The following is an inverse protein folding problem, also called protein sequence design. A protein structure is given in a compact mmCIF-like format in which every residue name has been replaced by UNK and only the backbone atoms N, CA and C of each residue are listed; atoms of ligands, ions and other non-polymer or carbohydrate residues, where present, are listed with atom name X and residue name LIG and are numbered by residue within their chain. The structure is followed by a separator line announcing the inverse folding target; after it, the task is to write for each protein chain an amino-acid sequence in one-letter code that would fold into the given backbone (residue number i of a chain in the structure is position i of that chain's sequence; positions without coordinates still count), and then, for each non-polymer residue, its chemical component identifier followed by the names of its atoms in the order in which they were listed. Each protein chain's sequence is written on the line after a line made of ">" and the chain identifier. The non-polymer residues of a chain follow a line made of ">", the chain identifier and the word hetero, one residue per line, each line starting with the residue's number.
data_IF_676971135947
#
_entry.id   IF_676971135947
#
_cell.length_a   1.000
_cell.length_b   1.000
_cell.length_c   1.000
_cell.angle_alpha   90.00
_cell.angle_beta   90.00
_cell.angle_gamma   90.00
#
_symmetry.space_group_name_H-M   'P 1'
#
loop_
_entity.id
_entity.type
_entity.pdbx_description
1 polymer ?
#
# COMPACT_ATOMS: atom_id res chain seq x y z
N UNK A 1 18.70 10.81 -0.75
CA UNK A 1 17.64 11.01 -0.77
C UNK A 1 16.47 9.70 -0.43
N UNK A 2 16.64 8.25 -0.75
CA UNK A 2 16.62 6.80 -0.53
C UNK A 2 16.57 6.98 0.96
N UNK A 3 17.60 6.74 1.68
CA UNK A 3 18.49 6.41 3.22
C UNK A 3 17.09 7.15 3.90
N UNK A 4 17.74 8.75 3.53
CA UNK A 4 17.31 10.00 4.30
C UNK A 4 15.78 10.02 4.81
N UNK A 5 14.80 9.27 4.07
CA UNK A 5 13.46 9.45 3.62
C UNK A 5 12.95 8.17 3.76
N UNK A 6 13.64 6.94 4.09
CA UNK A 6 13.22 5.97 4.61
C UNK A 6 11.93 5.51 3.38
N UNK A 7 12.68 5.46 1.89
CA UNK A 7 12.14 4.98 0.99
C UNK A 7 11.96 3.38 1.08
N UNK A 8 10.95 2.48 0.91
CA UNK A 8 11.01 1.49 0.40
C UNK A 8 11.14 1.39 -1.41
N UNK A 9 10.72 1.97 -2.41
CA UNK A 9 10.89 2.56 -3.49
C UNK A 9 10.90 3.59 -4.12
N UNK A 10 11.81 3.71 -5.03
CA UNK A 10 12.18 4.93 -5.84
C UNK A 10 12.58 4.18 -7.17
N UNK A 11 11.36 4.69 -8.03
CA UNK A 11 11.11 4.31 -9.39
C UNK A 11 10.64 5.44 -10.37
N UNK A 12 11.92 5.75 -11.44
CA UNK A 12 11.97 6.84 -12.27
C UNK A 12 11.33 6.49 -13.83
N UNK A 13 10.35 6.55 -14.26
CA UNK A 13 9.74 6.01 -15.67
C UNK A 13 9.39 7.48 -16.16
N UNK A 14 9.45 8.20 -17.60
CA UNK A 14 10.94 7.93 -18.19
C UNK A 14 11.68 8.30 -17.59
N UNK A 15 12.98 8.09 -17.71
CA UNK A 15 14.31 9.13 -16.98
C UNK A 15 14.97 9.38 -18.58
N UNK A 16 14.48 10.55 -19.09
CA UNK A 16 14.86 10.88 -20.45
C UNK A 16 16.27 12.16 -20.32
N UNK A 17 17.10 11.53 -21.38
CA UNK A 17 18.03 12.33 -22.39
C UNK A 17 17.54 14.10 -22.87
N UNK A 18 17.64 14.85 -22.60
CA UNK A 18 17.31 16.17 -23.34
C UNK A 18 18.24 16.41 -24.66
N UNK A 19 17.29 17.15 -25.44
CA UNK A 19 18.94 17.59 -26.74
C UNK A 19 20.18 18.17 -26.35
N UNK A 20 20.25 18.65 -24.92
CA UNK A 20 21.99 19.05 -24.62
C UNK A 20 22.72 18.00 -23.88
N UNK A 21 22.32 16.81 -23.78
CA UNK A 21 22.71 15.90 -23.15
C UNK A 21 22.51 15.24 -21.80
N UNK A 22 21.98 16.49 -21.50
CA UNK A 22 21.21 16.18 -19.46
C UNK A 22 20.19 15.28 -19.20
N UNK A 23 20.13 14.45 -18.11
CA UNK A 23 19.44 13.36 -17.54
C UNK A 23 18.31 14.45 -16.95
N UNK A 24 17.02 14.18 -17.04
CA UNK A 24 15.91 14.42 -16.41
C UNK A 24 14.85 12.99 -16.01
N UNK A 25 14.23 13.38 -14.65
CA UNK A 25 13.33 12.45 -14.85
C UNK A 25 11.94 12.77 -14.89
N UNK A 26 11.26 12.67 -15.92
CA UNK A 26 10.07 13.35 -16.36
C UNK A 26 8.60 13.08 -15.59
N UNK A 27 8.59 11.45 -14.98
CA UNK A 27 7.86 10.95 -13.95
C UNK A 27 8.67 9.97 -13.12
N UNK A 28 8.17 9.89 -11.81
CA UNK A 28 8.45 8.63 -10.98
C UNK A 28 7.40 8.73 -9.78
N UNK A 29 7.73 7.11 -9.39
CA UNK A 29 6.44 6.30 -8.05
C UNK A 29 7.79 6.17 -6.57
N UNK A 30 6.99 6.90 -5.95
CA UNK A 30 7.77 7.20 -4.49
C UNK A 30 7.07 5.85 -3.72
N UNK A 31 7.70 4.82 -3.03
CA UNK A 31 6.92 4.11 -1.61
C UNK A 31 7.72 4.33 -0.61
N UNK A 32 7.14 5.01 0.42
CA UNK A 32 7.50 5.31 1.85
C UNK A 32 7.43 3.73 2.91
N UNK A 33 8.25 3.47 3.30
CA UNK A 33 8.68 2.38 4.50
C UNK A 33 7.49 3.16 5.47
N UNK A 34 6.05 2.87 5.45
CA UNK A 34 4.88 3.25 6.59
C UNK A 34 5.48 3.11 8.15
N UNK A 35 6.31 2.23 8.73
CA UNK A 35 6.72 1.92 9.50
C UNK A 35 8.03 3.01 10.41
N UNK A 36 8.30 3.85 8.85
CA UNK A 36 9.38 4.73 9.08
C UNK A 36 8.14 5.97 9.38
N UNK A 37 7.27 6.41 9.11
CA UNK A 37 6.78 7.65 8.53
C UNK A 37 6.45 8.48 10.17
N UNK A 38 6.55 7.40 11.20
CA UNK A 38 6.49 8.48 12.17
C UNK A 38 7.51 9.47 12.72
N UNK A 39 8.98 8.76 12.39
CA UNK A 39 10.19 9.77 12.25
C UNK A 39 9.83 11.15 10.90
N UNK A 40 9.22 10.74 9.62
CA UNK A 40 9.58 11.32 8.83
C UNK A 40 7.92 12.59 8.70
N UNK A 41 7.87 13.88 9.59
CA UNK A 41 6.73 14.44 9.58
C UNK A 41 6.30 15.12 8.07
N UNK A 42 7.54 15.79 7.51
CA UNK A 42 7.08 16.39 6.24
C UNK A 42 6.27 15.35 5.08
N UNK A 43 7.22 13.99 5.15
CA UNK A 43 6.07 12.83 3.86
C UNK A 43 4.39 12.82 4.68
N UNK A 44 4.58 12.62 6.13
CA UNK A 44 3.32 12.29 6.70
C UNK A 44 2.36 13.54 6.45
N UNK A 45 2.59 14.55 6.51
CA UNK A 45 2.01 15.73 5.87
C UNK A 45 1.34 15.65 4.05
N UNK A 46 2.19 14.74 3.42
CA UNK A 46 1.84 15.10 1.75
C UNK A 46 1.30 13.98 1.69
N UNK A 47 0.60 13.16 2.77
CA UNK A 47 -0.61 11.70 2.99
C UNK A 47 -2.11 12.45 2.34
N UNK A 48 -2.01 11.82 1.28
CA UNK A 48 -3.78 11.86 0.42
C UNK A 48 -4.87 10.72 0.85
N UNK A 49 -5.66 10.90 1.84
CA UNK A 49 -6.42 9.95 1.91
C UNK A 49 -7.18 9.99 0.82
N UNK A 50 -7.45 10.70 -0.07
CA UNK A 50 -8.49 10.57 -1.20
C UNK A 50 -7.53 9.33 -2.50
N UNK A 51 -6.53 8.72 -2.05
CA UNK A 51 -6.12 7.87 -3.00
C UNK A 51 -5.79 6.85 -2.55
N UNK A 52 -6.90 6.42 -1.27
CA UNK A 52 -6.51 4.91 -0.04
C UNK A 52 -7.93 4.48 -0.48
N UNK A 53 -8.84 3.10 -0.84
CA UNK A 53 -10.25 2.85 -0.10
C UNK A 53 -10.33 3.15 1.18
N UNK A 54 -11.62 4.08 1.37
CA UNK A 54 -12.10 4.34 2.24
C UNK A 54 -12.25 3.51 3.87
N UNK A 55 -12.73 2.15 3.15
CA UNK A 55 -13.37 0.66 4.21
C UNK A 55 -11.72 0.55 4.80
N UNK A 56 -10.65 0.78 4.10
CA UNK A 56 -9.41 0.30 4.41
C UNK A 56 -8.84 1.34 5.37
N UNK A 57 -9.02 2.51 4.77
CA UNK A 57 -8.67 4.14 5.65
C UNK A 57 -9.31 3.87 7.17
N UNK A 58 -10.51 3.66 6.90
CA UNK A 58 -11.36 3.62 8.71
C UNK A 58 -11.05 2.42 9.06
N UNK A 59 -10.51 1.04 8.72
CA UNK A 59 -10.48 0.33 9.57
C UNK A 59 -8.67 0.60 10.38
N UNK A 60 -7.66 1.21 9.64
CA UNK A 60 -6.69 1.34 9.99
C UNK A 60 -6.82 3.09 11.08
N UNK A 61 -7.70 2.88 11.39
CA UNK A 61 -8.25 4.29 12.53
C UNK A 61 -8.36 3.70 14.06
N UNK A 62 -8.53 2.38 13.28
CA UNK A 62 -9.32 1.27 14.91
C UNK A 62 -7.79 0.34 14.81
N UNK A 63 -6.95 0.53 14.63
CA UNK A 63 -5.52 -0.13 14.62
C UNK A 63 -6.22 -1.61 13.66
N UNK A 64 -6.81 -1.78 12.71
CA UNK A 64 -7.40 -3.21 11.99
C UNK A 64 -6.64 -2.81 10.83
N UNK A 65 -6.07 -4.62 10.38
CA UNK A 65 -6.03 -4.33 8.79
C UNK A 65 -7.07 -5.09 8.21
N UNK A 66 -7.82 -4.23 7.15
CA UNK A 66 -8.91 -4.59 6.15
C UNK A 66 -8.20 -4.26 4.91
N UNK A 67 -8.80 -5.85 4.64
CA UNK A 67 -8.58 -6.04 2.69
C UNK A 67 -9.73 -5.93 1.98
N UNK A 68 -10.13 -5.25 1.10
CA UNK A 68 -11.19 -5.15 -0.05
C UNK A 68 -10.84 -6.40 -1.08
N UNK A 69 -12.01 -7.00 -1.08
CA UNK A 69 -11.96 -8.55 -2.10
C UNK A 69 -13.40 -8.28 -2.73
N UNK A 70 -13.37 -8.85 -3.77
CA UNK A 70 -14.90 -9.06 -4.93
C UNK A 70 -15.75 -10.35 -4.15
N UNK A 71 -16.38 -10.61 -3.25
CA UNK A 71 -16.73 -11.81 -2.82
C UNK A 71 -18.06 -11.27 -2.38
N UNK A 72 -18.25 -12.56 -1.50
CA UNK A 72 -19.77 -12.60 -0.37
C UNK A 72 -19.61 -12.73 0.62
N UNK A 73 -18.72 -13.73 1.07
CA UNK A 73 -17.90 -13.59 2.40
C UNK A 73 -17.02 -12.78 3.37
N UNK A 74 -17.48 -12.39 4.11
CA UNK A 74 -16.90 -11.73 4.88
C UNK A 74 -16.10 -12.75 6.30
N UNK A 75 -14.34 -12.63 6.71
CA UNK A 75 -13.77 -12.92 7.65
C UNK A 75 -13.48 -11.96 8.50
N UNK A 76 -13.40 -12.86 9.95
CA UNK A 76 -12.57 -11.66 11.20
C UNK A 76 -11.70 -12.54 11.65
N UNK A 77 -10.55 -12.60 11.64
CA UNK A 77 -8.90 -13.30 12.02
C UNK A 77 -8.22 -12.82 13.08
N UNK A 78 -7.53 -13.44 13.61
CA UNK A 78 -6.46 -12.87 14.34
C UNK A 78 -5.07 -12.94 13.24
N UNK A 79 -4.10 -12.15 12.88
CA UNK A 79 -2.70 -12.67 12.42
C UNK A 79 -3.02 -12.55 11.23
N UNK A 80 -2.22 -11.62 10.25
CA UNK A 80 -2.44 -12.02 8.92
C UNK A 80 -1.94 -13.48 7.86
N UNK A 81 -1.28 -14.46 8.33
CA UNK A 81 -0.82 -15.51 8.05
C UNK A 81 -2.07 -16.32 8.25
N UNK A 82 -2.87 -16.27 9.17
CA UNK A 82 -4.07 -17.03 9.67
C UNK A 82 -5.32 -16.26 8.65
N UNK A 83 -5.16 -15.30 8.13
CA UNK A 83 -6.34 -14.24 7.15
C UNK A 83 -5.92 -14.94 5.55
N UNK A 84 -4.75 -15.36 5.46
CA UNK A 84 -4.28 -15.70 4.09
C UNK A 84 -4.65 -17.01 3.87
N UNK A 85 -4.40 -18.00 5.02
CA UNK A 85 -5.04 -19.05 5.08
C UNK A 85 -6.14 -19.60 5.07
N UNK A 86 -7.25 -18.84 6.04
CA UNK A 86 -8.13 -18.82 5.47
C UNK A 86 -9.14 -18.44 4.54
N UNK A 87 -8.52 -17.43 3.31
CA UNK A 87 -8.55 -17.34 2.30
C UNK A 87 -8.78 -18.01 1.50
N UNK A 88 -7.65 -18.77 1.62
CA UNK A 88 -7.07 -19.86 0.31
C UNK A 88 -8.29 -21.02 0.79
N UNK A 89 -9.08 -21.42 1.91
CA UNK A 89 -9.39 -22.65 2.27
C UNK A 89 -11.18 -22.25 2.04
N UNK A 90 -11.68 -21.02 2.10
CA UNK A 90 -12.73 -20.65 1.98
C UNK A 90 -12.63 -20.55 -0.04
N UNK A 91 -11.62 -20.07 -0.42
CA UNK A 91 -11.93 -20.27 -2.04
C UNK A 91 -11.56 -22.02 -2.59
N UNK A 92 -10.78 -22.51 -2.17
CA UNK A 92 -10.80 -24.19 -2.23
C UNK A 92 -12.31 -24.78 -1.95
N UNK A 93 -13.21 -24.17 -1.18
CA UNK A 93 -14.18 -24.84 -1.51
C UNK A 93 -15.47 -24.33 -2.04
N UNK A 94 -15.12 -23.20 -2.71
CA UNK A 94 -16.06 -22.69 -3.56
C UNK A 94 -16.61 -21.54 -3.26
N UNK A 95 -15.91 -20.92 -2.09
CA UNK A 95 -16.39 -19.58 -1.36
C UNK A 95 -15.39 -18.27 -2.10
N UNK A 96 -16.12 -17.59 -1.98
CA UNK A 96 -15.61 -16.26 -2.46
C UNK A 96 -15.90 -15.56 -1.47
N UNK A 97 -14.25 -14.91 -0.93
CA UNK A 97 -13.76 -14.03 0.00
C UNK A 97 -14.27 -12.64 -0.51
N UNK A 98 -15.29 -11.36 0.21
CA UNK A 98 -15.30 -10.10 0.18
C UNK A 98 -14.42 -9.71 1.06
N UNK A 99 -14.03 -9.90 2.53
CA UNK A 99 -12.78 -8.98 2.91
C UNK A 99 -12.09 -9.89 4.12
N UNK A 100 -11.04 -10.06 4.48
CA UNK A 100 -10.11 -10.22 5.77
C UNK A 100 -9.03 -9.20 6.45
#
# INVERSE_FOLDING_TARGET
>A
MFAQYDLALLEINPLVITGEGNLLCLDGKINIDSNALYRQPKLREMHDPSQEDEREAHAAQWELNYVALDGNIGCMVNGAGLAMGTMDIVNLHGGQLLTS
#
